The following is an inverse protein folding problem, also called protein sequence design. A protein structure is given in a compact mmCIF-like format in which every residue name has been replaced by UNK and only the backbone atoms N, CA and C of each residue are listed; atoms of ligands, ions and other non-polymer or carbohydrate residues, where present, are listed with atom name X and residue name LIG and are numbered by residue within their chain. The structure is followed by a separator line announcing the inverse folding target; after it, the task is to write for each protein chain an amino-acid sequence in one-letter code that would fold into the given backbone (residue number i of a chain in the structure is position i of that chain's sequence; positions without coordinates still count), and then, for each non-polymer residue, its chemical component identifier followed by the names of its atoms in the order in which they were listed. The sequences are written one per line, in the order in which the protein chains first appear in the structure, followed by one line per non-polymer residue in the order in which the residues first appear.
data_IF_773313084379
#
_entry.id   IF_773313084379
#
_cell.length_a   1.000
_cell.length_b   1.000
_cell.length_c   1.000
_cell.angle_alpha   90.00
_cell.angle_beta   90.00
_cell.angle_gamma   90.00
#
_symmetry.space_group_name_H-M   'P 1'
#
loop_
_entity.id
_entity.type
_entity.pdbx_description
1 polymer ?
#
# COMPACT_ATOMS: atom_id res chain seq x y z
N UNK A 1 -26.08 -18.54 0.06
CA UNK A 1 -25.45 -17.13 -0.67
C UNK A 1 -24.10 -17.71 0.01
N UNK A 2 -23.11 -17.69 -0.46
CA UNK A 2 -21.71 -17.85 0.12
C UNK A 2 -20.47 -17.83 -1.44
N UNK A 3 -20.88 -17.27 -2.67
CA UNK A 3 -20.39 -18.03 -3.93
C UNK A 3 -19.90 -16.17 -4.27
N UNK A 4 -20.55 -15.02 -3.90
CA UNK A 4 -20.00 -13.44 -4.34
C UNK A 4 -18.44 -13.46 -3.69
N UNK A 5 -18.13 -13.65 -2.47
CA UNK A 5 -17.06 -14.02 -1.84
C UNK A 5 -15.82 -14.41 -2.46
N UNK A 6 -15.44 -15.26 -3.13
CA UNK A 6 -14.85 -16.45 -4.00
C UNK A 6 -14.08 -15.80 -5.29
N UNK A 7 -15.12 -15.28 -5.90
CA UNK A 7 -14.61 -14.35 -7.13
C UNK A 7 -13.68 -13.37 -6.61
N UNK A 8 -14.53 -12.54 -5.51
CA UNK A 8 -13.82 -11.06 -5.28
C UNK A 8 -12.82 -11.17 -4.57
N UNK A 9 -12.26 -12.24 -3.69
CA UNK A 9 -11.63 -12.87 -3.52
C UNK A 9 -10.24 -12.99 -4.13
N UNK A 10 -10.78 -14.06 -5.48
CA UNK A 10 -9.65 -14.13 -6.61
C UNK A 10 -9.06 -13.04 -7.74
N UNK A 11 -9.72 -12.14 -7.54
CA UNK A 11 -9.89 -10.91 -8.53
C UNK A 11 -8.76 -10.25 -7.68
N UNK A 12 -8.92 -9.95 -6.56
CA UNK A 12 -7.98 -8.70 -5.80
C UNK A 12 -6.56 -9.94 -5.48
N UNK A 13 -6.39 -11.01 -5.29
CA UNK A 13 -5.65 -12.02 -5.01
C UNK A 13 -4.78 -11.65 -6.40
N UNK A 14 -5.53 -11.73 -7.79
CA UNK A 14 -4.82 -11.63 -9.03
C UNK A 14 -3.97 -10.09 -9.20
N UNK A 15 -4.56 -9.32 -8.91
CA UNK A 15 -4.40 -8.08 -8.76
C UNK A 15 -3.13 -7.23 -7.82
N UNK A 16 -2.93 -8.16 -6.57
CA UNK A 16 -2.03 -7.94 -5.89
C UNK A 16 -1.04 -9.09 -6.01
N UNK A 17 -0.85 -9.93 -6.92
CA UNK A 17 -0.23 -10.65 -7.91
C UNK A 17 0.63 -10.08 -9.08
N UNK A 18 -0.36 -9.23 -9.50
CA UNK A 18 0.15 -8.50 -10.82
C UNK A 18 0.89 -7.34 -10.64
N UNK A 19 0.49 -6.89 -9.06
CA UNK A 19 1.05 -5.35 -8.32
C UNK A 19 2.51 -5.83 -7.64
N UNK A 20 3.29 -7.24 -7.83
CA UNK A 20 4.47 -7.95 -7.47
C UNK A 20 5.70 -6.64 -8.32
N UNK A 21 5.43 -7.19 -9.50
CA UNK A 21 6.39 -6.73 -10.70
C UNK A 21 6.81 -5.30 -10.53
N UNK A 22 6.09 -4.29 -10.26
CA UNK A 22 5.73 -3.35 -10.21
C UNK A 22 6.61 -2.73 -8.90
N UNK A 23 6.04 -2.96 -8.16
CA UNK A 23 6.24 -3.22 -6.48
C UNK A 23 7.74 -3.48 -6.08
N UNK A 24 8.25 -4.49 -6.95
CA UNK A 24 9.71 -4.94 -6.58
C UNK A 24 10.79 -3.97 -8.22
N UNK A 25 10.30 -3.37 -9.00
CA UNK A 25 10.78 -2.55 -9.23
C UNK A 25 11.00 -1.03 -8.90
N UNK A 26 10.40 -0.67 -7.96
CA UNK A 26 10.51 0.50 -7.23
C UNK A 26 10.79 0.41 -6.16
N UNK A 27 11.29 -0.88 -5.54
CA UNK A 27 11.43 -0.76 -4.32
C UNK A 27 12.68 -1.50 -3.94
N UNK A 28 13.42 -1.57 -5.38
CA UNK A 28 14.49 -2.90 -5.35
C UNK A 28 16.55 -1.82 -4.58
N UNK A 29 15.69 -0.53 -4.52
CA UNK A 29 16.91 0.43 -3.83
C UNK A 29 17.16 0.35 -2.48
N UNK A 30 15.85 -0.19 -1.67
CA UNK A 30 15.71 0.37 -0.55
C UNK A 30 15.71 -1.28 0.27
N UNK A 31 14.44 -1.78 0.89
CA UNK A 31 14.38 -3.76 1.20
C UNK A 31 13.42 -4.39 0.36
N UNK A 32 13.88 -4.86 -0.74
CA UNK A 32 13.14 -6.18 -1.27
C UNK A 32 11.78 -7.09 -0.67
N UNK A 33 12.31 -6.74 0.42
CA UNK A 33 11.33 -7.41 1.38
C UNK A 33 10.07 -7.10 1.67
N UNK A 34 9.99 -5.73 1.44
CA UNK A 34 8.53 -5.32 1.96
C UNK A 34 7.70 -4.64 0.75
N UNK A 35 8.08 -5.22 -0.10
CA UNK A 35 7.14 -5.57 -1.41
C UNK A 35 5.95 -5.58 -1.23
N UNK A 36 5.69 -6.44 -0.43
CA UNK A 36 3.96 -6.61 -0.51
C UNK A 36 3.39 -5.87 0.17
N UNK A 37 4.26 -4.98 0.66
CA UNK A 37 3.39 -4.00 1.22
C UNK A 37 3.05 -2.45 0.22
N UNK A 38 4.10 -2.37 -0.66
CA UNK A 38 3.82 -1.82 -1.75
C UNK A 38 2.84 -1.99 -2.71
N UNK A 39 2.75 -3.52 -2.89
CA UNK A 39 1.81 -4.16 -3.83
C UNK A 39 0.40 -3.91 -3.63
N UNK A 40 0.44 -3.86 -1.64
CA UNK A 40 -1.21 -3.69 -1.15
C UNK A 40 -1.39 -2.47 -1.77
N UNK A 41 -0.57 -1.13 -1.33
CA UNK A 41 -0.75 0.21 -1.46
C UNK A 41 -0.94 0.58 -2.94
N UNK A 42 -0.71 0.15 -3.73
CA UNK A 42 -0.62 0.12 -5.45
C UNK A 42 -2.23 -0.86 -5.86
N UNK A 43 -2.70 -1.95 -5.11
CA UNK A 43 -3.78 -2.40 -5.63
C UNK A 43 -4.89 -1.47 -4.54
N UNK A 44 -4.99 -0.85 -3.47
CA UNK A 44 -5.93 -0.53 -3.02
C UNK A 44 -6.15 1.02 -3.38
N UNK A 45 -4.86 1.46 -3.96
CA UNK A 45 -4.77 3.14 -4.03
C UNK A 45 -4.87 3.60 -2.79
N UNK A 46 -4.00 3.63 -2.22
CA UNK A 46 -4.03 4.22 -0.79
C UNK A 46 -2.50 4.32 -0.23
N UNK A 47 -2.43 5.44 0.55
CA UNK A 47 -1.24 5.96 0.94
C UNK A 47 -0.57 4.74 2.12
N UNK A 48 0.65 4.77 2.36
CA UNK A 48 1.43 3.93 3.33
C UNK A 48 1.24 4.68 4.37
N UNK A 49 1.04 4.08 5.84
CA UNK A 49 1.42 5.45 6.90
C UNK A 49 2.90 3.71 7.61
N UNK A 50 3.43 4.99 7.68
CA UNK A 50 4.97 3.80 8.25
C UNK A 50 6.05 4.84 8.94
N UNK A 51 6.41 5.20 9.88
CA UNK A 51 7.45 6.01 10.29
C UNK A 51 8.82 5.46 9.64
N UNK A 52 9.17 4.32 9.12
CA UNK A 52 10.52 3.82 8.35
C UNK A 52 10.38 4.51 6.92
N UNK A 53 11.50 4.21 6.30
CA UNK A 53 11.88 5.60 5.18
C UNK A 53 12.20 5.04 4.69
N UNK A 54 11.98 3.63 4.11
CA UNK A 54 12.03 2.33 3.46
C UNK A 54 11.39 2.31 2.17
N UNK A 55 10.32 3.44 2.24
CA UNK A 55 9.21 3.43 1.52
C UNK A 55 9.05 5.24 0.18
N UNK A 56 10.16 5.72 1.29
CA UNK A 56 10.14 7.23 0.01
C UNK A 56 10.65 6.85 -1.07
N UNK A 57 10.23 7.90 -2.26
CA UNK A 57 10.47 7.34 -3.49
C UNK A 57 10.16 6.25 -4.69
N UNK A 58 9.36 5.24 -3.86
CA UNK A 58 8.34 4.57 -4.14
C UNK A 58 7.32 4.63 -5.18
N UNK A 59 6.78 5.71 -5.34
CA UNK A 59 5.82 6.66 -5.72
C UNK A 59 4.79 6.63 -5.13
N UNK A 60 4.50 5.98 -3.83
CA UNK A 60 3.08 6.26 -3.26
C UNK A 60 3.00 7.22 -2.18
N UNK A 61 1.96 7.60 -1.63
CA UNK A 61 2.67 8.45 -0.44
C UNK A 61 2.58 8.20 0.90
N UNK A 62 3.75 8.60 1.64
CA UNK A 62 4.21 8.10 3.22
C UNK A 62 3.64 8.89 3.51
N UNK A 63 3.00 8.27 5.11
CA UNK A 63 2.75 9.22 6.38
C UNK A 63 3.12 8.66 7.39
N UNK A 64 3.86 9.66 8.38
CA UNK A 64 3.75 9.59 9.53
C UNK A 64 2.54 10.01 10.79
N UNK A 65 2.93 8.66 11.95
CA UNK A 65 1.96 9.10 12.95
C UNK A 65 1.25 10.67 13.23
N UNK A 66 3.16 11.54 12.91
CA UNK A 66 2.75 12.73 13.49
C UNK A 66 1.77 13.73 12.25
N UNK A 67 1.93 13.40 11.14
CA UNK A 67 1.05 13.74 10.28
C UNK A 67 -0.24 13.49 10.07
N UNK A 68 -0.73 11.76 10.36
CA UNK A 68 -1.82 11.25 10.10
C UNK A 68 -2.65 12.32 11.31
N UNK A 69 -2.46 12.14 12.89
CA UNK A 69 -2.74 13.14 13.89
C UNK A 69 -3.03 14.60 13.22
N UNK A 70 -2.37 14.89 12.48
CA UNK A 70 -2.72 16.46 12.28
C UNK A 70 -3.51 16.90 11.13
N UNK A 71 -3.79 15.49 10.31
CA UNK A 71 -4.80 15.63 9.44
C UNK A 71 -6.23 15.48 10.33
N UNK A 72 -6.18 14.11 11.26
CA UNK A 72 -7.69 13.89 11.65
C UNK A 72 -7.80 14.92 12.42
N UNK A 73 -6.97 15.88 13.46
CA UNK A 73 -7.80 16.76 14.12
C UNK A 73 -7.99 18.01 13.10
N UNK A 74 -7.00 18.11 12.14
CA UNK A 74 -7.81 19.14 10.98
C UNK A 74 -9.08 19.19 10.63
N UNK A 75 -9.86 17.95 10.52
CA UNK A 75 -11.07 17.56 9.83
C UNK A 75 -11.95 17.90 11.24
N UNK A 76 -11.68 17.99 12.56
CA UNK A 76 -12.61 18.14 13.20
C UNK A 76 -12.92 19.23 14.02
N UNK A 77 -13.09 20.39 12.64
CA UNK A 77 -13.49 21.78 12.78
C UNK A 77 -14.97 21.67 12.62
#
# INVERSE_FOLDING_TARGET
MCWATSKATSERWMSYLRAKGEALARIEILDPRDWPILAAALTLDCPIWAEDQDFFGTGVPTWTTDRVHLYLNATTR
#
